data_IF_435152086272
#
_entry.id   IF_435152086272
#
_cell.length_a   1.000
_cell.length_b   1.000
_cell.length_c   1.000
_cell.angle_alpha   90.00
_cell.angle_beta   90.00
_cell.angle_gamma   90.00
#
_symmetry.space_group_name_H-M   'P 1'
#
loop_
_entity.id
_entity.type
_entity.pdbx_description
1 polymer ?
#
# COMPACT_ATOMS: atom_id res chain seq x y z
N UNK A 1 6.48 -2.80 5.63
CA UNK A 1 5.01 -2.53 5.26
C UNK A 1 4.48 -1.75 4.00
N UNK A 2 4.01 -2.38 2.85
CA UNK A 2 3.87 -1.42 1.88
C UNK A 2 4.73 -1.66 0.47
N UNK A 3 3.89 -1.68 -0.54
CA UNK A 3 4.78 -1.93 -1.84
C UNK A 3 4.67 -0.93 -2.77
N UNK A 4 4.49 0.33 -2.41
CA UNK A 4 4.80 1.34 -2.92
C UNK A 4 6.17 2.04 -2.74
N UNK A 5 6.14 3.30 -3.77
CA UNK A 5 7.09 3.80 -3.66
C UNK A 5 8.53 3.72 -2.42
N UNK A 6 7.56 4.21 -1.02
CA UNK A 6 8.47 3.96 0.39
C UNK A 6 9.14 2.61 0.65
N UNK A 7 8.26 1.60 0.26
CA UNK A 7 8.67 0.42 0.73
C UNK A 7 9.53 -0.21 -0.71
N UNK A 8 9.07 -0.22 -1.63
CA UNK A 8 10.21 -0.47 -3.02
C UNK A 8 11.41 0.33 -2.75
N UNK A 9 11.42 1.99 -2.09
CA UNK A 9 13.36 2.20 -2.05
C UNK A 9 13.59 1.55 -0.76
N UNK A 10 12.81 0.99 0.28
CA UNK A 10 13.64 0.52 1.21
C UNK A 10 14.25 -1.07 1.02
N UNK A 11 13.24 -1.51 -0.15
CA UNK A 11 13.69 -2.85 -0.67
C UNK A 11 14.96 -2.69 -1.46
N UNK A 12 14.89 -1.51 -2.14
CA UNK A 12 16.05 -1.59 -2.85
C UNK A 12 17.70 -1.58 -1.71
N UNK A 13 17.47 -0.47 -1.46
CA UNK A 13 18.24 0.58 0.00
C UNK A 13 19.25 -1.12 0.60
N UNK A 14 18.17 -1.80 0.96
CA UNK A 14 18.26 -2.69 2.02
C UNK A 14 18.59 -4.12 1.62
N UNK A 15 17.80 -4.56 0.72
CA UNK A 15 18.14 -6.27 -0.13
C UNK A 15 19.63 -7.23 0.28
N UNK A 16 20.54 -6.30 0.49
CA UNK A 16 21.98 -6.53 0.29
C UNK A 16 22.75 -6.74 1.92
N UNK A 17 22.36 -6.07 2.31
CA UNK A 17 22.77 -6.27 3.79
C UNK A 17 21.62 -6.67 5.00
N UNK A 18 20.72 -7.01 4.71
CA UNK A 18 19.64 -7.26 5.69
C UNK A 18 18.35 -8.47 4.69
N UNK A 19 18.32 -9.21 5.08
CA UNK A 19 16.78 -10.36 5.26
C UNK A 19 15.58 -9.31 4.97
N UNK A 20 15.00 -8.86 3.88
CA UNK A 20 14.00 -8.01 3.57
C UNK A 20 12.67 -9.25 3.10
N UNK A 21 11.93 -8.55 4.11
CA UNK A 21 10.20 -9.30 3.74
C UNK A 21 9.29 -7.93 3.28
N UNK A 22 8.99 -7.79 2.38
CA UNK A 22 7.51 -6.88 1.94
C UNK A 22 6.50 -7.51 1.80
N UNK A 23 5.42 -7.01 3.10
CA UNK A 23 4.40 -7.24 3.36
C UNK A 23 3.30 -6.46 2.61
N UNK A 24 2.41 -6.50 1.58
CA UNK A 24 1.36 -5.66 1.08
C UNK A 24 0.12 -6.36 1.03
N UNK A 25 -1.41 -5.47 0.38
CA UNK A 25 -2.42 -5.90 0.67
C UNK A 25 -2.26 -6.43 -0.89
N UNK A 26 -1.71 -5.53 -1.83
CA UNK A 26 -1.51 -5.83 -3.02
C UNK A 26 -0.60 -6.55 -3.51
N UNK A 27 -0.74 -7.46 -4.92
CA UNK A 27 0.43 -7.87 -6.07
C UNK A 27 0.66 -7.24 -6.78
N UNK A 28 0.85 -5.61 -6.39
CA UNK A 28 0.86 -5.01 -7.79
C UNK A 28 1.49 -3.41 -7.31
N UNK A 29 2.45 -2.99 -7.95
CA UNK A 29 2.58 -1.43 -7.66
C UNK A 29 1.13 -0.58 -8.35
N UNK A 30 1.58 0.55 -7.69
CA UNK A 30 0.48 1.94 -8.10
C UNK A 30 0.78 2.87 -8.28
N UNK A 31 1.07 3.55 -10.08
CA UNK A 31 1.89 4.87 -10.02
C UNK A 31 0.89 5.41 -9.58
N UNK A 32 0.32 6.43 -8.20
CA UNK A 32 -0.39 6.88 -7.96
C UNK A 32 -0.81 8.53 -8.66
N UNK A 33 0.76 8.71 -9.07
CA UNK A 33 0.62 10.51 -9.71
C UNK A 33 -0.02 10.28 -11.07
N UNK A 34 -0.02 9.13 -11.63
CA UNK A 34 -1.11 9.32 -12.40
C UNK A 34 -2.40 8.61 -12.82
N UNK A 35 -2.58 8.61 -11.61
CA UNK A 35 -4.26 7.89 -11.13
C UNK A 35 -5.14 9.05 -12.44
N UNK A 36 -4.97 10.37 -11.74
CA UNK A 36 -5.73 11.38 -12.18
C UNK A 36 -5.94 10.88 -14.45
N UNK A 37 -5.14 10.84 -14.82
CA UNK A 37 -5.22 10.31 -16.27
C UNK A 37 -6.35 9.62 -16.57
N UNK A 38 -6.67 8.40 -15.90
CA UNK A 38 -7.80 7.68 -16.25
C UNK A 38 -9.03 8.59 -16.14
N UNK A 39 -9.23 9.86 -15.83
CA UNK A 39 -10.58 9.92 -15.76
C UNK A 39 -10.68 10.89 -17.52
N UNK A 40 -9.77 10.92 -18.57
CA UNK A 40 -9.30 11.34 -19.45
C UNK A 40 -9.28 10.36 -20.62
N UNK A 41 -8.49 9.35 -20.09
CA UNK A 41 -7.99 8.12 -20.88
C UNK A 41 -7.63 6.73 -20.01
N UNK A 42 -9.12 5.98 -19.95
CA UNK A 42 -9.39 4.62 -19.01
C UNK A 42 -8.04 3.76 -19.52
N UNK A 43 -7.53 3.65 -20.94
CA UNK A 43 -7.11 2.71 -21.99
C UNK A 43 -5.85 3.15 -21.14
N UNK A 44 -5.20 3.94 -20.44
CA UNK A 44 -3.69 3.90 -19.55
C UNK A 44 -3.73 3.53 -18.54
N UNK A 45 -4.83 2.18 -18.11
CA UNK A 45 -4.66 1.41 -17.26
C UNK A 45 -3.76 1.00 -16.64
N UNK A 46 -3.19 0.15 -18.00
CA UNK A 46 -1.95 -1.02 -17.47
C UNK A 46 -0.31 -0.06 -17.46
N UNK A 47 -0.63 0.91 -18.03
CA UNK A 47 0.34 1.94 -17.99
C UNK A 47 0.76 2.22 -16.64
N UNK A 48 -0.14 1.90 -15.59
CA UNK A 48 0.33 2.80 -14.11
C UNK A 48 0.71 1.17 -13.22
N UNK A 49 0.00 0.45 -13.66
CA UNK A 49 0.51 -0.73 -12.60
C UNK A 49 1.22 -2.27 -13.11
N UNK A 50 2.54 -1.97 -12.23
CA UNK A 50 3.08 -3.44 -12.60
C UNK A 50 2.88 -4.18 -10.87
N UNK A 51 3.28 -5.64 -12.10
CA UNK A 51 3.45 -6.58 -10.92
C UNK A 51 4.33 -6.12 -9.87
N UNK A 52 4.03 -6.22 -8.69
CA UNK A 52 4.87 -6.15 -7.12
C UNK A 52 6.26 -7.23 -7.07
N UNK A 53 5.83 -8.29 -7.39
CA UNK A 53 7.46 -9.23 -7.70
C UNK A 53 8.27 -8.68 -8.62
N UNK A 54 8.23 -8.00 -9.88
CA UNK A 54 8.81 -7.36 -10.75
C UNK A 54 10.19 -6.40 -10.27
N UNK A 55 9.67 -5.55 -9.25
CA UNK A 55 10.55 -4.60 -8.79
C UNK A 55 10.89 -5.05 -7.23
N UNK A 56 10.04 -6.16 -6.66
CA UNK A 56 10.33 -6.32 -5.34
C UNK A 56 11.09 -8.21 -5.33
N UNK A 57 11.80 -8.17 -6.45
CA UNK A 57 12.50 -9.32 -7.06
C UNK A 57 13.57 -9.80 -5.46
N UNK A 58 14.05 -9.05 -5.18
CA UNK A 58 15.41 -8.97 -3.98
C UNK A 58 14.70 -8.95 -2.68
N UNK A 59 13.50 -9.50 -2.24
CA UNK A 59 13.17 -9.22 -0.91
C UNK A 59 11.96 -10.52 -1.22
N UNK A 60 11.66 -11.02 0.15
CA UNK A 60 10.19 -12.15 0.22
C UNK A 60 9.07 -11.46 -0.08
N UNK A 61 8.41 -11.47 -1.12
CA UNK A 61 6.86 -10.62 -0.68
C UNK A 61 5.80 -11.63 -0.27
N UNK A 62 5.21 -10.89 0.73
CA UNK A 62 4.24 -11.63 1.35
C UNK A 62 3.12 -10.67 0.98
N UNK A 63 1.77 -11.54 0.35
CA UNK A 63 0.21 -10.87 0.48
C UNK A 63 -0.64 -10.84 1.46
N UNK A 64 -0.47 -9.96 2.31
CA UNK A 64 -0.95 -10.30 3.62
C UNK A 64 -1.90 -8.15 4.18
N UNK A 65 -2.46 -8.51 5.21
CA UNK A 65 -2.70 -7.44 5.87
C UNK A 65 -2.07 -7.18 7.18
N UNK A 66 -1.57 -5.97 7.59
CA UNK A 66 -0.63 -6.34 8.90
C UNK A 66 -1.92 -5.51 10.03
N UNK A 67 -2.22 -6.43 10.79
CA UNK A 67 -3.38 -5.98 11.53
C UNK A 67 -2.75 -5.46 12.49
N UNK A 68 -1.42 -6.18 13.56
CA UNK A 68 -1.05 -5.08 14.65
C UNK A 68 0.26 -5.26 14.28
N UNK A 69 1.32 -4.45 15.11
CA UNK A 69 2.91 -4.46 14.76
C UNK A 69 3.01 -4.33 16.49
N UNK A 70 3.70 -5.54 17.27
CA UNK A 70 3.69 -5.71 18.11
C UNK A 70 5.85 -5.13 18.18
N UNK A 71 6.30 -5.77 19.45
CA UNK A 71 7.71 -5.52 19.99
C UNK A 71 8.87 -5.91 18.76
N UNK A 72 8.71 -7.04 18.34
CA UNK A 72 9.58 -8.21 17.62
C UNK A 72 8.59 -8.96 16.07
N UNK A 73 7.37 -8.74 16.30
CA UNK A 73 6.68 -9.02 15.58
C UNK A 73 5.61 -8.79 14.66
N UNK A 74 4.94 -8.68 13.51
CA UNK A 74 4.14 -8.28 13.32
C UNK A 74 2.63 -9.12 13.17
N UNK A 75 1.74 -9.00 13.56
CA UNK A 75 0.44 -10.02 13.42
C UNK A 75 0.14 -9.21 11.66
N UNK A 76 -0.39 -10.75 11.55
CA UNK A 76 -1.06 -10.18 9.31
C UNK A 76 -2.02 -11.17 9.14
N UNK A 77 -2.99 -10.87 8.36
CA UNK A 77 -4.13 -11.55 8.31
C UNK A 77 -3.86 -11.77 6.90
N UNK A 78 -4.44 -13.28 6.02
CA UNK A 78 -4.65 -13.35 4.67
C UNK A 78 -5.76 -12.87 4.06
N UNK A 79 -5.08 -12.28 3.00
CA UNK A 79 -6.25 -11.37 1.70
C UNK A 79 -7.13 -12.51 1.18
N UNK A 80 -8.53 -11.92 1.22
CA UNK A 80 -9.67 -12.66 0.79
C UNK A 80 -9.38 -13.06 -0.67
N UNK A 81 -9.71 -14.27 -1.58
CA UNK A 81 -9.45 -14.46 -2.76
C UNK A 81 -7.86 -15.08 -2.85
N UNK A 82 -7.23 -15.23 -1.59
CA UNK A 82 -5.96 -15.86 -1.37
C UNK A 82 -5.49 -17.08 -0.65
N UNK A 83 -4.79 -18.14 -1.01
CA UNK A 83 -4.91 -19.35 -0.06
C UNK A 83 -4.58 -19.26 1.11
N UNK A 84 -4.23 -18.39 1.84
CA UNK A 84 -4.21 -17.94 3.36
C UNK A 84 -5.62 -17.13 3.53
N UNK A 85 -6.56 -16.93 2.85
CA UNK A 85 -7.66 -16.31 3.35
C UNK A 85 -7.98 -17.00 4.32
N UNK A 86 -8.94 -16.06 5.60
CA UNK A 86 -9.21 -15.95 6.90
C UNK A 86 -8.17 -16.51 7.66
N UNK A 87 -6.77 -16.53 7.41
CA UNK A 87 -5.60 -17.35 8.04
C UNK A 87 -5.05 -16.10 8.55
N UNK A 88 -4.44 -15.95 10.35
CA UNK A 88 -3.92 -15.16 10.68
C UNK A 88 -2.72 -15.94 10.97
N UNK A 89 -1.42 -15.04 11.04
CA UNK A 89 -0.10 -15.67 11.85
C UNK A 89 1.03 -14.35 12.06
N UNK A 90 1.95 -14.98 12.51
CA UNK A 90 3.14 -13.90 12.77
C UNK A 90 4.48 -13.74 11.73
N UNK A 91 5.16 -12.65 11.58
CA UNK A 91 5.69 -12.86 11.01
C UNK A 91 6.62 -12.00 12.11
N UNK A 92 7.94 -13.14 12.21
CA UNK A 92 8.85 -11.93 13.59
C UNK A 92 10.13 -10.88 12.55
N UNK A 93 10.63 -9.92 12.83
CA UNK A 93 11.60 -9.19 12.80
C UNK A 93 12.44 -8.28 13.87
N UNK A 94 13.30 -7.94 13.45
CA UNK A 94 14.39 -7.02 14.46
C UNK A 94 14.12 -5.94 13.96
N UNK A 95 13.72 -5.12 12.64
CA UNK A 95 13.17 -3.64 12.18
C UNK A 95 11.94 -3.63 11.63
N UNK A 96 11.04 -2.58 11.72
CA UNK A 96 10.14 -2.68 11.35
C UNK A 96 10.09 -1.37 10.31
N UNK A 97 9.90 -1.33 9.04
CA UNK A 97 9.56 0.11 8.16
C UNK A 97 7.90 -0.35 8.17
N UNK A 98 7.23 0.81 8.21
CA UNK A 98 6.21 1.12 8.34
C UNK A 98 5.98 2.38 7.05
N UNK A 99 5.26 1.82 5.90
CA UNK A 99 5.15 2.84 4.71
C UNK A 99 3.69 2.73 3.83
N UNK A 100 3.04 1.94 4.84
CA UNK A 100 1.81 1.35 4.05
C UNK A 100 0.80 2.88 3.36
N UNK A 101 1.38 3.89 3.76
CA UNK A 101 0.27 5.26 3.00
C UNK A 101 -0.59 5.19 3.97
N UNK A 102 -2.17 6.60 3.70
CA UNK A 102 -2.93 6.84 4.39
C UNK A 102 -4.32 6.08 3.73
N UNK A 103 -5.32 6.35 4.28
CA UNK A 103 -6.61 5.92 3.54
C UNK A 103 -7.39 7.18 3.82
N UNK A 104 -8.27 7.43 2.30
CA UNK A 104 -8.52 8.79 2.41
C UNK A 104 -10.04 8.59 2.43
N UNK A 105 -11.12 9.32 3.23
CA UNK A 105 -12.47 9.83 2.87
C UNK A 105 -12.67 10.30 1.92
N UNK A 106 -13.94 9.45 1.85
CA UNK A 106 -14.42 10.00 0.11
C UNK A 106 -14.50 11.35 0.32
N UNK A 107 -14.16 12.42 -0.45
CA UNK A 107 -14.30 14.01 -0.42
C UNK A 107 -15.87 14.14 -0.94
N UNK A 108 -16.62 13.90 0.31
CA UNK A 108 -18.07 13.82 0.40
C UNK A 108 -18.37 14.97 1.39
N UNK A 109 -19.37 16.63 0.81
CA UNK A 109 -18.86 17.56 1.03
C UNK A 109 -19.88 17.18 2.42
N UNK A 110 -19.71 18.01 3.42
CA UNK A 110 -20.88 17.42 5.12
C UNK A 110 -22.29 17.93 4.36
N UNK A 111 -23.24 17.70 4.79
CA UNK A 111 -24.26 18.19 4.55
C UNK A 111 -24.65 20.00 4.68
N UNK A 112 -23.49 20.25 6.09
CA UNK A 112 -23.14 22.09 6.36
C UNK A 112 -22.51 22.28 5.30
N UNK A 113 -21.71 21.98 4.43
CA UNK A 113 -20.78 22.55 2.97
C UNK A 113 -21.88 22.84 2.09
N UNK A 114 -23.06 21.97 1.90
CA UNK A 114 -24.36 21.79 0.82
C UNK A 114 -24.81 23.47 0.84
N UNK A 115 -24.43 24.27 1.40
CA UNK A 115 -24.76 25.34 1.57
C UNK A 115 -23.49 26.36 0.71
N UNK A 116 -23.13 26.74 -0.95
CA UNK A 116 -22.61 27.22 -1.63
C UNK A 116 -23.10 28.70 -1.48
N UNK A 117 -23.08 29.14 0.17
CA UNK A 117 -23.23 30.61 0.03
C UNK A 117 -22.66 31.53 1.27
N UNK A 118 -21.34 31.28 1.01
CA UNK A 118 -20.60 32.40 1.94
C UNK A 118 -18.96 31.52 1.58
N UNK A 119 -18.43 31.90 0.35
CA UNK A 119 -17.15 32.05 0.02
C UNK A 119 -16.64 33.69 0.32
N UNK A 120 -16.61 34.30 0.95
CA UNK A 120 -16.32 35.48 1.15
C UNK A 120 -14.92 35.79 0.98
N UNK A 121 -14.39 36.35 -0.16
CA UNK A 121 -12.51 36.36 -0.83
C UNK A 121 -12.08 37.48 0.59
N UNK A 122 -11.23 36.67 0.82
CA UNK A 122 -10.18 37.53 1.83
C UNK A 122 -8.88 37.97 0.51
#
# INVERSE_FOLDING_TARGET
VGGSFAGLACVRALHRDFDVVLIDRRQYFEYTPGVLRLLVSPGAFKSLIAPLRNWARKAKVVQASVARIEEDRMVVEGIEGTDDAGRTWEIPFDYAVVGCGSTYPTLKPSTSEGAATSREET
#
